data_IF_646992940694
#
_entry.id   IF_646992940694
#
_cell.length_a   1.000
_cell.length_b   1.000
_cell.length_c   1.000
_cell.angle_alpha   90.00
_cell.angle_beta   90.00
_cell.angle_gamma   90.00
#
_symmetry.space_group_name_H-M   'P 1'
#
loop_
_entity.id
_entity.type
_entity.pdbx_description
1 polymer ?
#
# COMPACT_ATOMS: atom_id res chain seq x y z
N UNK A 1 36.22 60.49 -29.13
CA UNK A 1 34.96 59.69 -28.69
C UNK A 1 34.68 58.24 -28.89
N UNK A 2 35.15 57.57 -29.57
CA UNK A 2 34.91 55.95 -29.72
C UNK A 2 35.06 54.88 -28.75
N UNK A 3 36.21 55.52 -28.01
CA UNK A 3 36.28 53.89 -26.87
C UNK A 3 34.93 54.57 -25.48
N UNK A 4 34.23 55.71 -25.03
CA UNK A 4 32.96 55.76 -24.42
C UNK A 4 32.05 54.85 -24.68
N UNK A 5 31.42 54.62 -26.40
CA UNK A 5 30.66 53.78 -26.79
C UNK A 5 30.46 52.28 -26.71
N UNK A 6 31.99 51.85 -26.87
CA UNK A 6 31.97 50.47 -26.72
C UNK A 6 32.00 49.94 -25.44
N UNK A 7 32.35 51.00 -24.45
CA UNK A 7 32.28 50.71 -22.81
C UNK A 7 30.68 50.70 -22.47
N UNK A 8 29.83 51.71 -23.15
CA UNK A 8 28.33 51.43 -22.65
C UNK A 8 28.08 50.44 -23.15
N UNK A 9 28.15 49.81 -24.11
CA UNK A 9 27.46 49.03 -25.08
C UNK A 9 27.83 47.00 -24.31
N UNK A 10 29.26 47.32 -23.91
CA UNK A 10 29.59 46.31 -23.27
C UNK A 10 28.18 46.17 -21.49
N UNK A 11 28.48 46.96 -21.13
CA UNK A 11 28.07 47.41 -19.58
C UNK A 11 26.52 47.34 -19.79
N UNK A 12 25.82 47.53 -21.20
CA UNK A 12 24.47 47.01 -21.15
C UNK A 12 23.98 46.33 -21.54
N UNK A 13 25.09 45.08 -22.16
CA UNK A 13 24.99 43.56 -22.47
C UNK A 13 25.11 42.84 -20.76
N UNK A 14 26.07 43.20 -20.56
CA UNK A 14 26.89 42.63 -19.28
C UNK A 14 24.96 42.69 -18.12
N UNK A 15 24.59 43.99 -18.30
CA UNK A 15 23.34 43.78 -17.25
C UNK A 15 21.97 43.39 -17.83
N UNK A 16 22.06 43.35 -19.24
CA UNK A 16 20.95 42.69 -19.81
C UNK A 16 20.81 41.20 -19.51
N UNK A 17 22.45 40.75 -19.80
CA UNK A 17 22.39 39.11 -19.24
C UNK A 17 22.52 38.85 -17.67
N UNK A 18 22.49 39.68 -17.04
CA UNK A 18 22.35 39.98 -15.85
C UNK A 18 20.55 39.80 -15.40
N UNK A 19 19.85 40.36 -15.77
CA UNK A 19 18.54 40.61 -15.90
C UNK A 19 18.18 39.16 -16.59
N UNK A 20 18.35 39.05 -17.78
CA UNK A 20 17.99 37.80 -18.60
C UNK A 20 18.51 36.25 -17.26
N UNK A 21 19.56 36.37 -16.54
CA UNK A 21 20.10 35.02 -15.65
C UNK A 21 19.13 34.88 -14.33
N UNK A 22 18.86 35.94 -14.09
CA UNK A 22 17.91 36.23 -12.88
C UNK A 22 16.23 36.34 -13.27
N UNK A 23 15.89 36.91 -14.23
CA UNK A 23 14.39 35.86 -14.81
C UNK A 23 14.20 34.25 -14.96
N UNK A 24 15.83 33.84 -15.81
CA UNK A 24 15.71 32.64 -15.71
C UNK A 24 15.52 31.59 -14.57
N UNK A 25 16.64 32.21 -13.49
CA UNK A 25 16.64 31.66 -12.01
C UNK A 25 14.86 31.38 -11.68
N UNK A 26 14.57 32.40 -11.71
CA UNK A 26 13.04 33.14 -10.67
C UNK A 26 12.09 32.22 -11.86
N UNK A 27 11.79 31.73 -12.81
CA UNK A 27 11.11 30.52 -13.74
C UNK A 27 11.32 29.32 -13.24
N UNK A 28 12.70 29.29 -13.33
CA UNK A 28 13.22 27.50 -13.06
C UNK A 28 12.65 27.28 -11.75
N UNK A 29 12.96 28.49 -10.92
CA UNK A 29 12.25 27.98 -9.03
C UNK A 29 10.94 28.11 -8.98
N UNK A 30 10.24 28.48 -9.74
CA UNK A 30 8.87 28.65 -9.73
C UNK A 30 8.07 27.41 -10.23
N UNK A 31 8.60 26.60 -11.64
CA UNK A 31 8.50 25.93 -11.75
C UNK A 31 8.72 24.36 -10.83
N UNK A 32 10.24 24.25 -10.46
CA UNK A 32 10.67 23.47 -9.79
C UNK A 32 9.37 23.36 -8.50
N UNK A 33 9.39 24.98 -7.66
CA UNK A 33 7.79 25.08 -6.78
C UNK A 33 6.49 24.26 -7.23
N UNK A 34 6.15 24.41 -8.17
CA UNK A 34 5.30 23.90 -8.78
C UNK A 34 5.22 22.46 -8.79
N UNK A 35 6.49 21.36 -9.24
CA UNK A 35 6.90 20.27 -9.29
C UNK A 35 6.74 19.98 -8.12
N UNK A 36 7.52 20.13 -7.18
CA UNK A 36 7.24 20.27 -5.53
C UNK A 36 5.65 19.93 -5.02
N UNK A 37 4.71 20.83 -5.19
CA UNK A 37 3.92 20.58 -4.98
C UNK A 37 2.36 19.75 -5.44
N UNK A 38 2.91 19.15 -6.82
CA UNK A 38 2.23 18.12 -7.52
C UNK A 38 2.78 16.80 -6.93
N UNK A 39 4.03 16.93 -6.76
CA UNK A 39 4.75 15.46 -5.89
C UNK A 39 3.83 15.14 -4.49
N UNK A 40 3.99 16.79 -3.81
CA UNK A 40 2.91 16.36 -2.18
C UNK A 40 2.01 15.90 -2.52
N UNK A 41 1.39 16.32 -3.39
CA UNK A 41 -0.49 16.14 -3.53
C UNK A 41 -0.22 14.59 -4.15
N UNK A 42 0.46 14.03 -5.32
CA UNK A 42 0.81 12.74 -5.29
C UNK A 42 0.73 11.63 -4.58
N UNK A 43 2.05 11.53 -3.62
CA UNK A 43 2.56 11.21 -2.24
C UNK A 43 0.89 11.07 -1.18
N UNK A 44 0.42 12.31 -0.96
CA UNK A 44 -0.60 12.34 -0.25
C UNK A 44 -1.51 11.81 -0.75
N UNK A 45 -1.83 12.22 -2.36
CA UNK A 45 -3.07 10.87 -2.29
C UNK A 45 -3.19 9.47 -2.88
N UNK A 46 -1.91 9.19 -2.50
CA UNK A 46 -1.03 7.89 -2.59
C UNK A 46 -0.92 7.02 -1.11
N UNK A 47 -0.88 7.91 -0.45
CA UNK A 47 -0.90 7.76 1.64
C UNK A 47 -2.49 7.17 1.68
N UNK A 48 -3.39 8.06 0.85
CA UNK A 48 -4.72 8.48 1.36
C UNK A 48 -5.24 7.23 0.92
N UNK A 49 -4.63 6.73 -0.10
CA UNK A 49 -5.58 5.31 -0.82
C UNK A 49 -4.96 4.33 -0.29
N UNK A 50 -3.49 4.25 0.30
CA UNK A 50 -2.89 2.79 0.79
C UNK A 50 -3.94 2.72 2.02
N UNK A 51 -3.76 3.77 3.14
CA UNK A 51 -4.49 3.91 4.28
C UNK A 51 -5.76 3.57 4.39
N UNK A 52 -6.97 3.94 3.58
CA UNK A 52 -8.19 3.43 2.97
C UNK A 52 -7.70 1.83 2.60
N UNK A 53 -7.26 1.59 2.20
CA UNK A 53 -7.24 -0.11 1.59
C UNK A 53 -6.77 -0.84 3.13
N UNK A 54 -6.13 -0.27 4.10
CA UNK A 54 -6.16 -0.75 5.39
C UNK A 54 -7.18 -0.93 6.41
N UNK A 55 -8.02 0.46 6.23
CA UNK A 55 -8.91 0.76 6.77
C UNK A 55 -9.89 -0.59 6.51
N UNK A 56 -10.44 -0.33 5.17
CA UNK A 56 -10.75 -1.43 4.37
C UNK A 56 -10.53 -3.06 5.06
N UNK A 57 -9.62 -3.42 4.71
CA UNK A 57 -9.60 -4.63 4.95
C UNK A 57 -9.97 -4.89 6.62
N UNK A 58 -9.37 -4.06 7.35
CA UNK A 58 -9.21 -4.03 8.94
C UNK A 58 -11.00 -4.42 9.70
N UNK A 59 -11.51 -3.36 8.71
CA UNK A 59 -13.33 -3.29 9.10
C UNK A 59 -13.94 -4.84 8.06
N UNK A 60 -13.19 -5.58 6.82
CA UNK A 60 -13.87 -6.67 6.89
C UNK A 60 -12.99 -7.75 7.59
N UNK A 61 -12.21 -7.77 8.27
CA UNK A 61 -12.09 -8.43 9.20
C UNK A 61 -12.35 -8.76 10.69
N UNK A 62 -12.45 -7.19 11.48
CA UNK A 62 -13.28 -7.47 12.74
C UNK A 62 -14.97 -7.38 12.23
N UNK A 63 -15.35 -6.71 10.76
CA UNK A 63 -17.14 -7.50 10.96
C UNK A 63 -17.36 -9.21 10.81
N UNK A 64 -16.27 -10.20 10.45
CA UNK A 64 -16.63 -11.35 10.59
C UNK A 64 -15.65 -11.96 11.15
N UNK A 65 -16.61 -12.90 12.05
CA UNK A 65 -15.90 -13.90 13.38
C UNK A 65 -14.55 -14.89 12.80
N UNK A 66 -15.15 -15.18 11.65
CA UNK A 66 -13.63 -16.43 11.48
C UNK A 66 -12.34 -15.21 10.47
N UNK A 67 -12.95 -14.75 9.90
CA UNK A 67 -11.52 -13.67 9.44
C UNK A 67 -10.90 -13.30 10.74
N UNK A 68 -11.65 -12.59 11.68
CA UNK A 68 -10.87 -11.88 13.32
C UNK A 68 -10.24 -12.81 13.82
N UNK A 69 -10.69 -14.08 13.94
CA UNK A 69 -10.25 -14.98 14.68
C UNK A 69 -9.09 -15.97 14.33
N UNK A 70 -9.14 -16.15 12.78
CA UNK A 70 -7.54 -16.44 12.01
C UNK A 70 -6.69 -15.06 12.20
N UNK A 71 -7.07 -14.10 11.98
CA UNK A 71 -6.20 -12.82 12.05
C UNK A 71 -5.35 -13.16 13.39
N UNK A 72 -6.47 -13.15 14.01
CA UNK A 72 -6.01 -13.19 16.03
C UNK A 72 -5.08 -14.23 16.36
N UNK A 73 -4.90 -15.81 15.52
CA UNK A 73 -5.18 -17.28 15.76
C UNK A 73 -3.94 -17.04 16.47
N UNK A 74 -2.43 -16.95 15.90
CA UNK A 74 -1.13 -16.46 16.95
C UNK A 74 -1.51 -16.17 18.32
N UNK A 75 -1.77 -15.35 18.62
CA UNK A 75 -2.62 -14.67 19.92
C UNK A 75 -3.61 -16.18 21.14
N UNK A 76 -3.80 -16.98 20.38
CA UNK A 76 -5.08 -18.01 20.99
C UNK A 76 -3.89 -19.34 21.04
N UNK A 77 -4.25 -19.83 22.28
CA UNK A 77 -3.82 -21.44 22.36
C UNK A 77 -4.18 -22.08 22.06
N UNK A 78 -5.34 -22.07 21.89
CA UNK A 78 -6.25 -23.11 20.66
C UNK A 78 -5.86 -23.14 19.10
N UNK A 79 -5.82 -23.84 19.05
CA UNK A 79 -5.73 -24.22 17.52
C UNK A 79 -7.46 -23.84 16.91
N UNK A 80 -7.25 -22.40 15.81
CA UNK A 80 -8.38 -22.44 15.00
C UNK A 80 -8.70 -23.64 13.56
N UNK A 81 -9.66 -23.95 14.19
CA UNK A 81 -10.22 -25.37 13.95
C UNK A 81 -10.76 -25.51 12.05
N UNK A 82 -11.37 -24.16 11.62
CA UNK A 82 -12.24 -23.40 10.80
C UNK A 82 -11.19 -23.37 9.61
N UNK A 83 -11.68 -24.00 8.40
CA UNK A 83 -11.26 -23.63 6.80
C UNK A 83 -11.74 -22.72 6.39
N UNK A 84 -10.90 -21.58 6.49
CA UNK A 84 -11.24 -20.13 5.80
C UNK A 84 -10.98 -20.57 4.10
N UNK A 85 -11.83 -19.72 3.40
CA UNK A 85 -11.69 -19.47 1.51
C UNK A 85 -9.76 -18.65 1.67
N UNK A 86 -9.46 -19.46 0.92
CA UNK A 86 -7.86 -19.06 0.62
C UNK A 86 -7.59 -19.35 -0.58
N UNK A 87 -7.68 -18.62 -1.71
CA UNK A 87 -7.66 -18.70 -3.39
C UNK A 87 -6.30 -19.21 -3.06
N UNK A 88 -6.45 -20.05 -4.34
CA UNK A 88 -5.05 -21.07 -4.45
C UNK A 88 -4.80 -22.33 -4.30
N UNK A 89 -5.64 -22.54 -2.57
CA UNK A 89 -5.37 -23.68 -1.85
C UNK A 89 -6.68 -24.53 -1.37
N UNK A 90 -8.06 -23.71 -1.50
CA UNK A 90 -9.30 -24.34 -1.31
C UNK A 90 -9.97 -23.88 -2.17
N UNK A 91 -10.36 -22.65 -3.07
CA UNK A 91 -11.14 -21.98 -3.77
C UNK A 91 -10.09 -21.47 -4.60
N UNK A 92 -10.90 -21.50 -6.22
CA UNK A 92 -10.42 -20.91 -7.05
C UNK A 92 -9.94 -19.47 -6.82
N UNK A 93 -8.46 -19.51 -7.74
CA UNK A 93 -7.61 -18.09 -7.55
C UNK A 93 -8.37 -17.44 -8.92
N UNK A 94 -8.56 -16.13 -8.77
CA UNK A 94 -9.95 -15.12 -9.94
C UNK A 94 -8.53 -13.78 -9.89
N UNK A 95 -8.09 -13.53 -10.87
CA UNK A 95 -7.42 -12.38 -11.36
C UNK A 95 -8.10 -11.15 -11.65
N UNK A 96 -7.44 -10.33 -11.00
CA UNK A 96 -8.70 -8.93 -11.26
C UNK A 96 -9.53 -9.02 -9.86
N UNK A 97 -9.29 -9.79 -8.94
CA UNK A 97 -10.56 -9.97 -7.73
C UNK A 97 -9.66 -9.61 -6.25
N UNK A 98 -10.06 -8.90 -5.89
CA UNK A 98 -9.71 -8.44 -4.50
C UNK A 98 -9.69 -9.48 -3.47
N UNK A 99 -8.84 -9.56 -2.75
CA UNK A 99 -8.16 -10.40 -1.34
C UNK A 99 -7.77 -9.69 0.08
N UNK A 100 -7.84 -9.95 1.19
CA UNK A 100 -7.59 -9.85 2.02
C UNK A 100 -5.83 -10.40 2.02
N UNK A 101 -4.94 -9.71 2.36
CA UNK A 101 -3.64 -10.13 2.58
C UNK A 101 -3.67 -9.89 4.59
N UNK A 102 -3.12 -10.74 5.25
CA UNK A 102 -3.15 -11.18 6.63
C UNK A 102 -2.22 -12.22 6.92
N UNK A 103 -1.29 -11.95 8.15
CA UNK A 103 -0.28 -12.53 8.35
C UNK A 103 -0.25 -12.44 10.25
N UNK A 104 -0.37 -13.81 10.40
CA UNK A 104 -0.46 -14.40 11.48
C UNK A 104 1.14 -14.07 12.67
N UNK A 105 1.94 -13.69 12.19
CA UNK A 105 3.12 -13.29 12.78
C UNK A 105 4.00 -11.82 11.83
N UNK A 106 4.73 -11.32 12.77
CA UNK A 106 5.35 -9.97 12.28
C UNK A 106 5.68 -10.60 10.87
N UNK A 107 5.19 -9.11 9.94
CA UNK A 107 5.48 -9.46 8.37
C UNK A 107 5.56 -7.72 7.90
N UNK A 108 6.43 -7.79 7.13
CA UNK A 108 6.18 -6.33 6.14
C UNK A 108 4.86 -6.84 5.43
N UNK A 109 4.61 -5.64 5.15
CA UNK A 109 2.83 -5.63 4.26
C UNK A 109 3.49 -5.75 2.84
N UNK A 110 4.60 -4.98 2.26
CA UNK A 110 5.02 -4.20 1.42
C UNK A 110 6.26 -4.24 0.89
N UNK A 111 6.85 -4.43 -0.53
CA UNK A 111 8.07 -5.21 -0.33
C UNK A 111 9.12 -3.28 0.12
N UNK A 112 10.01 -3.37 0.55
CA UNK A 112 10.87 -2.61 0.56
C UNK A 112 11.13 -1.71 -0.40
N UNK A 113 11.51 -2.33 -1.71
CA UNK A 113 11.85 -1.71 -2.71
C UNK A 113 11.17 -2.76 -3.83
N UNK A 114 10.16 -2.00 -5.31
CA UNK A 114 10.20 -0.52 -5.03
C UNK A 114 8.80 0.08 -4.32
N UNK A 115 8.78 1.48 -3.40
CA UNK A 115 7.55 1.90 -2.74
C UNK A 115 7.78 2.84 -3.16
N UNK A 116 7.02 3.80 -2.36
CA UNK A 116 6.23 5.18 -2.71
C UNK A 116 6.78 6.12 -1.71
N UNK A 117 7.26 7.14 -1.66
CA UNK A 117 8.02 8.34 -0.71
C UNK A 117 7.12 8.62 0.62
N UNK A 118 7.65 8.40 1.74
CA UNK A 118 6.45 8.97 2.94
C UNK A 118 6.91 8.00 4.26
N UNK A 119 6.74 8.43 5.52
CA UNK A 119 6.88 7.59 6.20
C UNK A 119 6.00 6.41 6.48
N UNK A 120 4.76 6.72 6.23
CA UNK A 120 3.49 5.24 6.14
C UNK A 120 4.32 3.99 5.35
N UNK A 121 4.74 4.56 3.66
CA UNK A 121 5.27 3.06 3.20
C UNK A 121 6.71 2.65 3.55
N UNK A 122 7.24 3.50 4.27
CA UNK A 122 8.44 3.21 4.77
C UNK A 122 8.45 2.13 6.11
N UNK A 123 7.39 2.27 6.89
CA UNK A 123 6.83 1.91 7.97
C UNK A 123 5.83 0.69 7.49
N UNK A 124 5.43 0.07 6.59
CA UNK A 124 5.09 -0.72 6.03
C UNK A 124 5.62 -1.95 5.23
N UNK A 125 6.69 -1.11 4.64
CA UNK A 125 7.67 -1.94 3.91
C UNK A 125 8.60 -2.55 5.24
N UNK A 126 8.67 -2.28 6.70
CA UNK A 126 9.21 -3.04 7.46
C UNK A 126 9.07 -3.99 8.10
N UNK A 127 9.50 -5.13 8.68
CA UNK A 127 8.98 -5.83 9.53
C UNK A 127 8.16 -5.53 10.66
N UNK A 128 7.18 -5.23 10.86
CA UNK A 128 6.20 -4.33 12.62
C UNK A 128 6.64 -5.51 13.16
N UNK A 129 6.67 -4.80 14.51
CA UNK A 129 6.90 -5.59 15.91
C UNK A 129 4.85 -5.60 16.09
N UNK A 130 4.18 -5.36 15.94
CA UNK A 130 2.61 -5.70 16.28
C UNK A 130 2.39 -6.76 15.39
N UNK A 131 2.21 -7.74 16.40
CA UNK A 131 1.46 -8.94 16.55
C UNK A 131 -0.14 -9.13 16.95
N UNK A 132 -1.04 -9.29 15.91
CA UNK A 132 -0.56 -9.55 13.95
C UNK A 132 -0.45 -8.32 13.26
N UNK A 133 -0.10 -8.09 12.42
CA UNK A 133 0.52 -7.31 11.32
C UNK A 133 -0.62 -6.71 11.28
N UNK A 134 -1.43 -5.18 10.47
CA UNK A 134 -2.58 -4.57 10.21
C UNK A 134 -2.95 -5.98 8.37
N UNK A 135 -3.94 -6.16 8.70
CA UNK A 135 -4.31 -6.35 6.74
C UNK A 135 -4.54 -5.41 6.14
N UNK A 136 -4.54 -5.99 4.94
CA UNK A 136 -3.98 -4.74 3.44
C UNK A 136 -5.38 -5.86 2.44
N UNK A 137 -6.15 -4.99 1.28
CA UNK A 137 -7.02 -4.94 0.58
C UNK A 137 -5.59 -5.38 -0.49
N UNK A 138 -5.29 -6.39 -1.12
CA UNK A 138 -4.59 -6.41 -2.33
C UNK A 138 -5.32 -7.48 -3.68
N UNK A 139 -5.21 -6.37 -5.12
CA UNK A 139 -5.83 -7.48 -5.69
C UNK A 139 -4.85 -8.21 -6.82
N UNK A 140 -5.28 -9.77 -6.63
CA UNK A 140 -4.85 -10.52 -7.45
C UNK A 140 -4.68 -10.48 -8.80
N UNK A 141 -3.06 -10.89 -9.64
CA UNK A 141 -2.95 -10.91 -10.74
C UNK A 141 -2.30 -11.89 -11.35
N UNK A 142 -1.54 -13.13 -10.59
CA UNK A 142 -1.86 -14.46 -11.01
C UNK A 142 -0.92 -15.13 -10.17
N UNK A 143 -1.16 -16.66 -9.97
CA UNK A 143 -0.32 -17.49 -9.27
C UNK A 143 0.72 -18.03 -9.76
N UNK A 144 1.68 -18.16 -8.65
CA UNK A 144 3.03 -18.51 -9.06
C UNK A 144 3.60 -19.66 -8.30
N UNK A 145 2.84 -21.07 -8.69
CA UNK A 145 3.26 -21.60 -7.78
C UNK A 145 2.13 -21.64 -6.54
N UNK A 146 3.13 -22.13 -5.46
CA UNK A 146 1.93 -21.36 -4.05
C UNK A 146 2.25 -20.40 -3.58
N UNK A 147 2.04 -19.46 -4.50
CA UNK A 147 2.35 -18.13 -4.60
C UNK A 147 1.69 -17.07 -5.13
N UNK A 148 0.99 -15.90 -5.13
CA UNK A 148 0.24 -15.32 -5.74
C UNK A 148 1.01 -14.35 -6.26
N UNK A 149 1.27 -13.42 -7.37
CA UNK A 149 1.47 -12.10 -7.99
C UNK A 149 0.33 -11.27 -7.22
N UNK A 150 0.15 -9.84 -6.69
CA UNK A 150 -0.99 -9.26 -6.20
C UNK A 150 -0.11 -7.79 -6.48
N UNK A 151 -1.22 -6.85 -6.62
CA UNK A 151 -1.60 -5.36 -7.10
C UNK A 151 -2.09 -5.13 -5.65
N UNK A 152 -1.09 -3.83 -4.84
CA UNK A 152 -1.89 -3.00 -3.66
C UNK A 152 -1.53 -1.25 -4.35
N UNK A 153 -2.40 -0.51 -3.53
CA UNK A 153 -2.38 0.76 -3.35
C UNK A 153 -1.73 1.49 -2.62
N UNK A 154 -0.82 0.43 -2.17
CA UNK A 154 0.25 0.52 -0.85
C UNK A 154 1.71 0.57 -1.70
N UNK A 155 2.12 -0.01 -3.03
CA UNK A 155 3.42 -0.25 -3.37
C UNK A 155 2.84 0.05 -5.23
N UNK A 156 3.81 0.65 -5.65
CA UNK A 156 4.25 0.96 -7.26
C UNK A 156 4.27 -0.29 -8.60
N UNK A 157 4.70 -1.51 -7.66
CA UNK A 157 4.80 -2.35 -8.52
C UNK A 157 4.03 -3.62 -8.14
N UNK A 158 3.36 -4.14 -8.57
CA UNK A 158 3.04 -6.00 -8.27
C UNK A 158 4.37 -6.26 -7.34
N UNK A 159 3.43 -7.17 -6.59
CA UNK A 159 4.48 -8.15 -5.41
C UNK A 159 4.00 -9.72 -5.04
N UNK A 160 5.04 -10.47 -4.86
CA UNK A 160 4.23 -11.86 -4.10
C UNK A 160 3.99 -12.44 -3.20
N UNK A 161 2.85 -12.87 -2.88
CA UNK A 161 3.04 -13.01 -1.29
C UNK A 161 2.58 -14.50 -1.24
N UNK A 162 2.84 -15.29 -0.40
CA UNK A 162 2.05 -16.80 -0.05
C UNK A 162 0.84 -17.10 -0.21
N UNK A 163 0.27 -17.84 -0.68
CA UNK A 163 -1.13 -18.04 -0.83
C UNK A 163 -1.69 -18.31 0.55
N UNK A 164 -1.23 -19.48 1.45
CA UNK A 164 -1.39 -19.16 3.14
C UNK A 164 -1.82 -17.85 3.65
N UNK A 165 -1.01 -16.71 3.25
CA UNK A 165 -1.97 -15.55 3.62
C UNK A 165 -2.59 -14.71 2.58
N UNK A 166 -3.15 -15.59 1.99
CA UNK A 166 -4.22 -15.08 1.37
C UNK A 166 -5.52 -14.94 1.58
N UNK A 167 -6.89 -15.09 1.93
CA UNK A 167 -8.02 -15.00 1.91
C UNK A 167 -8.77 -13.83 1.45
N UNK A 168 -9.85 -14.41 0.92
CA UNK A 168 -11.72 -14.29 0.00
C UNK A 168 -12.21 -13.09 1.31
N UNK A 169 -12.41 -12.35 0.71
CA UNK A 169 -13.18 -11.04 1.79
C UNK A 169 -14.22 -11.69 1.72
N UNK A 170 -15.18 -12.34 1.39
CA UNK A 170 -16.50 -13.25 1.38
C UNK A 170 -16.21 -14.61 2.17
N UNK A 171 -15.97 -14.93 3.22
CA UNK A 171 -16.12 -15.67 4.02
C UNK A 171 -17.60 -16.42 4.28
N UNK A 172 -17.58 -18.00 4.77
CA UNK A 172 -18.66 -18.15 4.55
C UNK A 172 -19.57 -18.17 5.79
N UNK A 173 -20.46 -17.79 6.34
CA UNK A 173 -20.95 -18.04 7.18
C UNK A 173 -21.56 -18.91 7.80
N UNK A 174 -20.72 -19.64 8.59
CA UNK A 174 -21.06 -20.51 9.42
C UNK A 174 -22.35 -20.34 10.03
N UNK A 175 -23.52 -20.89 9.82
CA UNK A 175 -24.62 -20.57 10.56
C UNK A 175 -24.49 -22.90 11.06
N UNK A 176 -23.90 -23.05 11.78
CA UNK A 176 -24.03 -23.82 12.92
C UNK A 176 -24.86 -23.33 14.17
N UNK A 177 -26.41 -23.72 13.79
CA UNK A 177 -26.86 -23.88 15.45
C UNK A 177 -26.40 -24.43 16.36
N UNK A 178 -25.71 -24.26 17.10
CA UNK A 178 -25.81 -24.70 18.41
C UNK A 178 -26.77 -25.28 18.97
N UNK A 179 -27.20 -26.43 18.35
CA UNK A 179 -27.82 -27.55 19.02
C UNK A 179 -27.40 -27.97 19.85
N UNK A 180 -27.60 -27.62 21.56
CA UNK A 180 -27.29 -28.40 22.60
C UNK A 180 -27.48 -29.99 22.51
N UNK A 181 -26.99 -31.03 22.95
CA UNK A 181 -27.00 -32.60 22.63
C UNK A 181 -28.75 -32.72 23.71
N UNK A 182 -29.52 -32.91 22.89
CA UNK A 182 -30.66 -32.99 23.12
C UNK A 182 -30.70 -34.38 24.21
N UNK A 183 -31.42 -33.90 25.43
CA UNK A 183 -31.43 -34.89 26.70
C UNK A 183 -32.34 -35.50 26.47
N UNK A 184 -32.16 -36.45 25.84
CA UNK A 184 -33.34 -37.56 25.78
C UNK A 184 -33.95 -37.86 27.21
N UNK A 185 -35.18 -36.93 27.58
CA UNK A 185 -35.97 -37.82 28.46
C UNK A 185 -36.67 -38.93 27.82
#
# INVERSE_FOLDING_TARGET
MKKLEIATVFAQYKVLLAILGVLSSWASFEVWKWHQQQHEKYIAQKQQTCQEMIENASNDVQSNRFLKAAYYSSLMQQPFKIKLKQPGINTDFISEKDYILMYSQPASLIPEHPRYEGSLFERLSKRTDKQPPAPLIVTGKKILGNKAEVISACAPKSFTVSLENLYEITQPVDISPYLPPFSSF
#
